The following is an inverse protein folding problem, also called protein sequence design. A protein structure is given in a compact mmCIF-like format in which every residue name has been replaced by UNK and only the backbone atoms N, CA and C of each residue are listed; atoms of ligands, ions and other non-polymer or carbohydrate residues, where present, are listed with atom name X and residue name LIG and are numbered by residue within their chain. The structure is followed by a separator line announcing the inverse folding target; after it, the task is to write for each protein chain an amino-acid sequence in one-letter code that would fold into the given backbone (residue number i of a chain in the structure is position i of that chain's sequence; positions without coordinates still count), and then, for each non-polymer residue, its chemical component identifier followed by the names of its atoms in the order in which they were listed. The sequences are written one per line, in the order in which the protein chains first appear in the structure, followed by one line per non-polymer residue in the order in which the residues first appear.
data_IF_622827304639
#
_entry.id   IF_622827304639
#
_cell.length_a   1.000
_cell.length_b   1.000
_cell.length_c   1.000
_cell.angle_alpha   90.00
_cell.angle_beta   90.00
_cell.angle_gamma   90.00
#
_symmetry.space_group_name_H-M   'P 1'
#
loop_
_entity.id
_entity.type
_entity.pdbx_description
1 polymer ?
#
# COMPACT_ATOMS: atom_id res chain seq x y z
N UNK A 1 66.35 3.56 -38.57
CA UNK A 1 65.01 3.89 -37.04
C UNK A 1 63.42 4.31 -38.29
N UNK A 2 62.76 3.23 -37.90
CA UNK A 2 61.11 3.50 -38.17
C UNK A 2 60.19 3.67 -37.82
N UNK A 3 58.98 4.84 -37.35
CA UNK A 3 58.01 4.94 -36.23
C UNK A 3 57.48 4.40 -36.70
N UNK A 4 56.54 3.64 -37.03
CA UNK A 4 54.93 3.46 -37.11
C UNK A 4 53.82 3.38 -36.09
N UNK A 5 52.91 4.72 -35.79
CA UNK A 5 52.41 5.13 -34.95
C UNK A 5 50.74 4.44 -35.20
N UNK A 6 50.12 3.57 -34.86
CA UNK A 6 49.16 3.01 -34.65
C UNK A 6 48.21 3.58 -33.71
N UNK A 7 47.58 4.78 -34.16
CA UNK A 7 46.48 5.26 -33.10
C UNK A 7 45.42 4.10 -33.15
N UNK A 8 45.03 3.62 -32.62
CA UNK A 8 43.58 2.70 -32.18
C UNK A 8 42.38 3.37 -32.02
N UNK A 9 41.10 3.51 -32.59
CA UNK A 9 39.92 4.49 -32.21
C UNK A 9 39.66 3.64 -31.01
N UNK A 10 39.47 4.21 -29.86
CA UNK A 10 38.74 4.12 -28.58
C UNK A 10 36.96 4.65 -28.76
N UNK A 11 36.39 3.51 -29.52
CA UNK A 11 35.01 3.88 -29.48
C UNK A 11 34.52 3.62 -27.84
N UNK A 12 33.93 5.03 -27.42
CA UNK A 12 33.25 5.42 -26.07
C UNK A 12 31.41 4.90 -26.59
N UNK A 13 31.02 3.53 -26.08
CA UNK A 13 29.79 3.16 -25.95
C UNK A 13 28.90 3.87 -25.00
N UNK A 14 28.14 4.80 -25.26
CA UNK A 14 27.54 5.71 -24.20
C UNK A 14 26.68 5.08 -23.80
N UNK A 15 26.53 4.26 -22.61
CA UNK A 15 24.93 3.53 -22.36
C UNK A 15 24.18 4.71 -22.00
N UNK A 16 23.54 5.47 -22.14
CA UNK A 16 22.14 6.05 -21.89
C UNK A 16 21.50 4.74 -20.75
N UNK A 17 21.91 4.68 -19.85
CA UNK A 17 20.57 4.12 -18.20
C UNK A 17 19.66 5.41 -18.24
N UNK A 18 18.06 4.73 -19.08
CA UNK A 18 17.04 5.10 -18.99
C UNK A 18 16.99 5.11 -17.46
N UNK A 19 16.96 5.78 -16.79
CA UNK A 19 16.25 6.10 -15.48
C UNK A 19 14.74 6.15 -15.47
N UNK A 20 14.29 5.30 -15.52
CA UNK A 20 12.30 5.21 -15.55
C UNK A 20 12.38 5.76 -14.12
N UNK A 21 10.92 6.92 -14.02
CA UNK A 21 11.26 7.09 -12.86
C UNK A 21 10.37 5.80 -12.28
N UNK A 22 10.60 5.48 -10.53
CA UNK A 22 10.48 4.80 -10.17
C UNK A 22 9.10 5.38 -9.47
N UNK A 23 8.17 5.18 -10.91
CA UNK A 23 6.31 5.40 -10.07
C UNK A 23 6.10 4.51 -8.77
N UNK A 24 5.99 5.13 -7.59
CA UNK A 24 5.95 4.32 -6.67
C UNK A 24 4.43 3.55 -6.82
N UNK A 25 4.44 2.48 -6.43
CA UNK A 25 3.83 1.36 -6.94
C UNK A 25 3.31 0.22 -5.74
N UNK A 26 2.10 0.01 -5.63
CA UNK A 26 2.25 -1.42 -4.76
C UNK A 26 2.62 -2.03 -5.31
N UNK A 27 3.27 -3.43 -4.54
CA UNK A 27 3.98 -4.53 -4.94
C UNK A 27 3.26 -5.40 -4.87
N UNK A 28 2.91 -6.19 -5.22
CA UNK A 28 2.04 -7.68 -5.40
C UNK A 28 2.79 -8.53 -4.72
N UNK A 29 2.40 -8.58 -3.97
CA UNK A 29 2.73 -10.24 -2.77
C UNK A 29 1.87 -11.20 -2.72
N UNK A 30 2.07 -12.24 -2.02
CA UNK A 30 1.10 -13.72 -1.76
C UNK A 30 0.81 -13.61 -3.33
N UNK A 31 1.28 -14.28 -4.07
CA UNK A 31 0.27 -14.79 -5.74
C UNK A 31 -0.97 -16.10 -5.81
N UNK A 32 -1.44 -15.66 -5.80
CA UNK A 32 -2.67 -16.71 -5.88
C UNK A 32 -2.37 -18.21 -6.19
N UNK A 33 -1.41 -17.70 -7.43
CA UNK A 33 -0.93 -19.11 -8.21
C UNK A 33 0.77 -19.03 -8.44
N UNK A 34 1.13 -19.85 -8.24
CA UNK A 34 3.02 -19.95 -8.30
C UNK A 34 3.10 -18.93 -10.31
N UNK A 35 3.91 -17.75 -10.30
CA UNK A 35 4.44 -17.12 -11.19
C UNK A 35 3.08 -16.56 -11.87
N UNK A 36 1.76 -16.04 -11.34
CA UNK A 36 0.97 -15.71 -11.35
C UNK A 36 1.11 -14.23 -11.10
N UNK A 37 0.38 -13.16 -11.55
CA UNK A 37 0.39 -11.42 -11.33
C UNK A 37 -1.40 -11.31 -10.48
N UNK A 38 -2.08 -12.58 -10.19
CA UNK A 38 -2.98 -12.16 -9.45
C UNK A 38 -2.21 -12.24 -7.72
N UNK A 39 -2.46 -11.36 -7.32
CA UNK A 39 -1.94 -11.07 -5.32
C UNK A 39 -3.29 -11.10 -4.66
N UNK A 40 -2.78 -12.02 -3.39
CA UNK A 40 -3.79 -11.33 -2.21
C UNK A 40 -3.62 -10.42 -1.53
N UNK A 41 -2.16 -9.68 -1.68
CA UNK A 41 -2.00 -8.63 -0.98
C UNK A 41 -1.03 -7.55 -1.50
N UNK A 42 -0.99 -6.53 -1.01
CA UNK A 42 0.24 -5.17 -1.82
C UNK A 42 0.67 -4.67 -0.95
N UNK A 43 2.61 -4.77 -0.78
CA UNK A 43 3.27 -4.06 -0.02
C UNK A 43 3.40 -2.46 -0.57
N UNK A 44 3.25 -1.72 0.59
CA UNK A 44 3.39 -0.05 0.55
C UNK A 44 4.84 0.25 1.20
N UNK A 45 5.74 0.15 0.42
CA UNK A 45 6.61 1.12 0.74
C UNK A 45 6.77 1.86 1.33
N UNK A 46 5.85 2.55 1.36
CA UNK A 46 5.73 4.17 2.25
C UNK A 46 5.48 3.96 3.33
N UNK A 47 4.57 3.47 3.66
CA UNK A 47 4.35 2.97 5.14
C UNK A 47 4.84 1.49 5.33
N UNK A 48 5.35 0.66 4.89
CA UNK A 48 6.06 -0.30 5.56
C UNK A 48 5.02 -1.36 5.86
N UNK A 49 3.78 -1.22 5.13
CA UNK A 49 2.69 -2.45 5.46
C UNK A 49 1.92 -3.18 4.19
N UNK A 50 1.30 -3.91 4.42
CA UNK A 50 0.79 -5.12 3.54
C UNK A 50 -0.32 -4.84 3.69
N UNK A 51 -1.11 -4.33 2.43
CA UNK A 51 -2.56 -4.58 2.20
C UNK A 51 -3.40 -5.43 1.68
N UNK A 52 -4.49 -6.17 1.89
CA UNK A 52 -5.43 -6.95 1.95
C UNK A 52 -5.63 -6.37 -0.20
N UNK A 53 -5.32 -7.38 -1.10
CA UNK A 53 -5.99 -6.99 -2.24
C UNK A 53 -7.84 -7.14 -2.28
N UNK A 54 -7.76 -7.64 -1.42
CA UNK A 54 -10.00 -7.66 -1.69
C UNK A 54 -10.07 -6.53 -0.62
N UNK A 55 -10.59 -5.62 -0.81
CA UNK A 55 -11.03 -4.36 0.42
C UNK A 55 -12.55 -4.83 0.87
N UNK A 56 -12.96 -6.43 0.72
CA UNK A 56 -14.04 -6.06 1.24
C UNK A 56 -14.16 -7.78 1.77
N UNK A 57 -12.77 -8.40 2.35
CA UNK A 57 -12.73 -9.60 2.65
C UNK A 57 -13.71 -10.37 3.02
N UNK A 58 -13.99 -9.73 4.79
CA UNK A 58 -14.53 -10.26 5.25
C UNK A 58 -16.30 -9.67 5.47
N UNK A 59 -16.38 -9.25 4.60
CA UNK A 59 -17.95 -8.25 4.45
C UNK A 59 -18.07 -7.12 5.33
N UNK A 60 -18.99 -6.79 5.68
CA UNK A 60 -20.05 -5.89 6.13
C UNK A 60 -20.06 -6.77 7.95
N UNK A 61 -19.36 -5.88 8.92
CA UNK A 61 -19.57 -6.64 10.37
C UNK A 61 -19.32 -5.61 11.06
N UNK A 62 -19.88 -5.73 12.71
CA UNK A 62 -19.30 -4.55 13.69
C UNK A 62 -18.18 -4.67 13.95
N UNK A 63 -17.87 -3.58 14.52
CA UNK A 63 -15.94 -2.97 14.65
C UNK A 63 -15.34 -4.50 15.83
N UNK A 64 -15.55 -4.74 16.95
CA UNK A 64 -15.59 -6.09 17.65
C UNK A 64 -15.10 -6.45 16.82
N UNK A 65 -16.04 -7.29 15.88
CA UNK A 65 -16.47 -8.52 15.24
C UNK A 65 -15.11 -8.49 14.05
N UNK A 66 -14.79 -7.75 13.95
CA UNK A 66 -13.88 -7.12 12.35
C UNK A 66 -12.56 -7.10 13.08
N UNK A 67 -12.52 -6.87 14.30
CA UNK A 67 -11.18 -6.58 14.80
C UNK A 67 -11.03 -7.92 15.22
N UNK A 68 -11.47 -8.70 16.22
CA UNK A 68 -11.49 -10.34 16.41
C UNK A 68 -10.79 -10.80 15.03
N UNK A 69 -11.78 -10.73 14.03
CA UNK A 69 -11.30 -11.70 12.70
C UNK A 69 -10.45 -11.37 11.76
N UNK A 70 -9.66 -9.92 12.18
CA UNK A 70 -8.32 -9.61 10.89
C UNK A 70 -7.59 -10.31 12.54
N UNK A 71 -7.36 -10.32 13.85
CA UNK A 71 -6.22 -10.26 14.43
C UNK A 71 -6.59 -12.52 14.44
N UNK A 72 -7.54 -12.64 13.93
CA UNK A 72 -7.60 -14.32 13.59
C UNK A 72 -6.56 -14.79 11.85
N UNK A 73 -7.22 -13.75 11.10
CA UNK A 73 -6.74 -13.88 9.82
C UNK A 73 -5.53 -14.61 9.47
N UNK A 74 -5.03 -15.66 8.21
CA UNK A 74 -3.98 -16.03 7.69
C UNK A 74 -4.26 -16.21 6.21
N UNK A 75 -3.39 -15.54 6.19
CA UNK A 75 -2.92 -15.78 4.43
C UNK A 75 -1.75 -16.13 3.76
N UNK A 76 -1.94 -17.48 3.21
CA UNK A 76 -0.62 -18.33 3.21
C UNK A 76 0.50 -18.75 4.47
N UNK A 77 -0.17 -18.31 5.32
CA UNK A 77 0.68 -18.55 6.88
C UNK A 77 1.48 -17.07 7.17
N UNK A 78 1.17 -15.91 6.39
CA UNK A 78 0.70 -14.09 7.17
C UNK A 78 -0.09 -13.78 7.93
N UNK A 79 0.30 -14.30 9.48
CA UNK A 79 -0.99 -13.66 10.47
C UNK A 79 -0.01 -12.07 10.59
N UNK A 80 -1.32 -11.60 11.66
CA UNK A 80 -0.58 -9.91 12.34
C UNK A 80 -1.44 -8.67 11.15
N UNK A 81 -2.58 -9.77 11.08
CA UNK A 81 -3.59 -8.76 10.34
C UNK A 81 -4.16 -8.06 10.89
N UNK A 82 -4.26 -6.50 10.84
CA UNK A 82 -5.19 -5.84 11.61
C UNK A 82 -5.81 -4.42 10.74
N UNK A 83 -6.31 -3.49 11.25
CA UNK A 83 -7.37 -2.84 10.72
C UNK A 83 -6.01 -1.52 10.83
N UNK A 84 -6.22 -0.90 9.79
CA UNK A 84 -5.17 0.40 9.25
C UNK A 84 -5.21 1.29 10.51
N UNK A 85 -4.27 2.16 11.12
CA UNK A 85 -4.20 2.86 12.14
C UNK A 85 -4.73 4.36 11.31
N UNK A 86 -5.65 5.47 12.02
CA UNK A 86 -5.19 6.50 12.41
C UNK A 86 -4.13 7.69 12.55
N UNK A 87 -3.53 7.14 13.74
CA UNK A 87 -3.06 7.71 14.58
C UNK A 87 -1.50 6.77 15.21
N UNK A 88 -0.68 6.65 14.18
CA UNK A 88 0.65 5.59 13.94
C UNK A 88 1.60 5.93 15.01
N UNK A 89 1.36 7.33 15.12
CA UNK A 89 2.37 7.63 16.47
C UNK A 89 1.35 7.60 18.07
N UNK A 90 0.48 7.43 17.73
CA UNK A 90 -0.40 8.10 19.05
C UNK A 90 -0.40 8.93 20.23
N UNK A 91 -0.52 10.28 19.56
CA UNK A 91 -0.61 11.30 20.14
C UNK A 91 -1.59 11.60 20.29
N UNK A 92 -3.01 11.32 19.53
CA UNK A 92 -4.10 11.63 19.92
C UNK A 92 -4.83 12.14 19.05
N UNK A 93 -3.77 12.61 17.69
CA UNK A 93 -4.11 13.88 16.68
C UNK A 93 -4.37 13.29 15.59
N UNK A 94 -5.59 12.97 14.84
CA UNK A 94 -5.73 12.80 13.67
C UNK A 94 -5.74 13.44 12.18
N UNK A 95 -4.52 12.89 11.55
CA UNK A 95 -4.30 13.45 10.43
C UNK A 95 -5.36 13.47 9.43
N UNK A 96 -6.27 14.49 9.01
CA UNK A 96 -7.04 14.30 7.72
C UNK A 96 -5.68 14.79 6.42
N UNK A 97 -5.97 14.05 6.06
CA UNK A 97 -5.19 13.72 4.44
C UNK A 97 -5.63 14.36 3.53
N UNK A 98 -6.98 14.87 2.87
CA UNK A 98 -8.28 15.38 2.12
C UNK A 98 -8.20 16.65 2.22
N UNK A 99 -7.76 17.22 3.51
CA UNK A 99 -7.10 18.68 3.68
C UNK A 99 -5.96 19.25 3.51
N UNK A 100 -5.43 18.54 4.19
CA UNK A 100 -3.74 18.59 4.18
C UNK A 100 -2.97 17.96 2.96
N UNK A 101 -2.20 19.09 2.51
CA UNK A 101 -1.05 18.23 1.30
C UNK A 101 0.37 18.42 1.87
N UNK A 102 0.56 17.50 2.52
CA UNK A 102 1.77 16.98 3.79
C UNK A 102 1.70 15.48 3.63
N UNK A 103 2.45 15.27 2.87
CA UNK A 103 2.72 13.53 2.23
C UNK A 103 3.23 12.99 3.81
N UNK A 104 4.27 13.35 4.10
CA UNK A 104 4.94 13.15 5.69
C UNK A 104 3.75 13.43 6.93
N UNK A 105 2.99 13.96 7.06
CA UNK A 105 1.95 14.31 7.92
C UNK A 105 0.73 13.34 7.78
N UNK A 106 0.39 12.47 6.50
CA UNK A 106 -0.44 11.52 6.33
C UNK A 106 0.17 10.07 6.44
N UNK A 107 1.55 10.00 6.53
CA UNK A 107 2.17 8.81 7.13
C UNK A 107 1.51 8.28 8.61
N UNK A 108 0.68 9.21 9.47
CA UNK A 108 0.41 8.70 10.34
C UNK A 108 -0.94 8.80 10.57
N UNK A 109 -1.64 8.56 9.02
CA UNK A 109 -3.04 7.98 9.01
C UNK A 109 -3.11 7.50 7.85
N UNK A 110 -2.71 5.91 7.94
CA UNK A 110 -2.46 4.74 6.66
C UNK A 110 -3.52 4.80 5.73
N UNK A 111 -5.05 4.78 5.65
CA UNK A 111 -6.20 4.50 5.15
C UNK A 111 -6.14 5.92 4.15
N UNK A 112 -5.88 6.92 5.20
CA UNK A 112 -5.77 8.44 4.34
C UNK A 112 -4.93 8.31 3.62
N UNK A 113 -3.43 8.26 4.01
CA UNK A 113 -2.19 8.16 2.93
C UNK A 113 -2.55 6.88 1.64
N UNK A 114 -3.13 5.99 2.16
CA UNK A 114 -3.66 5.05 0.93
C UNK A 114 -4.48 5.38 -0.32
N UNK A 115 -5.69 6.43 0.39
CA UNK A 115 -6.48 7.11 -0.51
C UNK A 115 -6.10 8.04 -1.21
N UNK A 116 -5.47 8.90 -0.89
CA UNK A 116 -4.28 10.51 -1.17
C UNK A 116 -3.46 10.12 -1.88
N UNK A 117 -2.03 9.62 -1.43
CA UNK A 117 -1.15 9.15 -2.37
C UNK A 117 -1.11 8.00 -2.78
N UNK A 118 -2.03 7.06 -2.30
CA UNK A 118 -1.52 5.23 -2.91
C UNK A 118 0.09 5.12 -2.11
N UNK A 119 0.66 4.57 -3.18
CA UNK A 119 1.84 4.28 -2.48
C UNK A 119 2.86 4.85 -3.01
N UNK A 120 2.11 6.27 -3.63
CA UNK A 120 2.91 7.31 -4.21
C UNK A 120 3.72 8.94 -3.16
N UNK A 121 3.80 9.86 -3.96
CA UNK A 121 4.09 11.01 -2.92
C UNK A 121 3.44 12.02 -3.99
N UNK A 122 2.05 11.67 -4.45
CA UNK A 122 1.45 12.51 -5.04
C UNK A 122 0.63 12.79 -4.86
N UNK A 123 0.02 14.15 -4.55
CA UNK A 123 -1.23 14.61 -3.89
C UNK A 123 -2.44 13.90 -4.94
N UNK A 124 -3.58 13.41 -4.37
CA UNK A 124 -4.64 12.50 -5.46
C UNK A 124 -3.93 11.80 -6.41
N UNK A 125 -2.72 10.78 -6.25
CA UNK A 125 -2.53 9.84 -7.17
C UNK A 125 -3.05 8.39 -6.10
N UNK A 126 -3.89 8.80 -5.16
CA UNK A 126 -3.92 7.16 -4.53
C UNK A 126 -5.42 6.83 -5.12
N UNK A 127 -6.16 6.16 -4.16
CA UNK A 127 -7.16 5.38 -4.95
C UNK A 127 -8.38 6.79 -4.94
N UNK A 128 -8.63 6.86 -6.57
CA UNK A 128 -9.97 7.84 -6.73
C UNK A 128 -11.31 6.90 -6.77
N UNK A 129 -12.03 7.54 -6.90
CA UNK A 129 -13.58 7.19 -7.53
C UNK A 129 -13.51 6.33 -8.65
N UNK A 130 -14.09 5.73 -8.97
CA UNK A 130 -13.80 4.54 -10.39
C UNK A 130 -12.46 4.21 -10.74
N UNK A 131 -11.42 3.99 -10.25
CA UNK A 131 -9.80 3.21 -10.00
C UNK A 131 -9.44 3.00 -9.28
N UNK A 132 -9.88 1.79 -8.24
CA UNK A 132 -9.66 1.32 -7.46
C UNK A 132 -8.41 0.30 -7.43
N UNK A 133 -7.88 0.07 -8.26
CA UNK A 133 -6.92 -0.69 -8.92
C UNK A 133 -5.59 -0.27 -8.11
N UNK A 134 -5.42 -1.31 -7.66
CA UNK A 134 -5.07 -2.82 -7.65
C UNK A 134 -6.07 -3.59 -6.92
N UNK A 135 -6.87 -2.88 -6.25
CA UNK A 135 -7.78 -3.46 -4.93
C UNK A 135 -8.87 -4.17 -5.45
N UNK A 136 -9.70 -4.87 -5.32
CA UNK A 136 -10.60 -5.80 -5.78
C UNK A 136 -12.06 -5.69 -4.31
N UNK A 137 -13.42 -5.60 -5.26
CA UNK A 137 -14.40 -5.35 -4.15
C UNK A 137 -14.22 -4.26 -2.99
N UNK A 138 -13.80 -3.06 -3.94
CA UNK A 138 -13.75 -1.74 -2.79
C UNK A 138 -15.19 -1.29 -3.39
N UNK A 139 -16.16 -1.02 -2.06
CA UNK A 139 -17.42 -0.41 -2.28
C UNK A 139 -17.73 0.93 -2.59
N UNK A 140 -18.38 1.33 -3.36
CA UNK A 140 -18.09 3.27 -3.81
C UNK A 140 -18.66 4.00 -2.84
N UNK A 141 -20.32 3.51 -2.08
CA UNK A 141 -20.72 4.18 -1.07
C UNK A 141 -20.93 3.78 0.26
N UNK A 142 -19.66 3.25 0.72
CA UNK A 142 -19.54 2.87 1.60
C UNK A 142 -18.57 3.31 2.50
N UNK A 143 -18.45 3.28 4.06
CA UNK A 143 -17.44 4.01 4.55
C UNK A 143 -16.53 2.68 4.74
N UNK A 144 -14.82 2.95 5.23
CA UNK A 144 -13.76 2.36 5.26
C UNK A 144 -13.51 2.07 6.79
N UNK A 145 -13.41 1.49 8.04
CA UNK A 145 -13.02 1.32 9.13
C UNK A 145 -11.58 1.52 9.58
N UNK A 146 -10.99 2.32 10.42
CA UNK A 146 -9.39 2.05 10.76
C UNK A 146 -9.47 1.59 12.46
N UNK A 147 -8.62 1.57 12.58
CA UNK A 147 -7.95 0.52 13.92
C UNK A 147 -8.33 1.98 15.48
N UNK A 148 -8.52 2.67 15.19
CA UNK A 148 -8.46 3.96 16.27
C UNK A 148 -9.79 4.35 16.16
N UNK A 149 -10.73 4.15 17.32
CA UNK A 149 -12.09 4.45 16.53
C UNK A 149 -12.87 5.55 16.90
N UNK A 150 -14.37 5.66 16.52
CA UNK A 150 -15.39 5.89 17.18
C UNK A 150 -15.74 4.57 17.93
N UNK A 151 -15.77 4.40 19.11
CA UNK A 151 -16.21 3.82 19.99
C UNK A 151 -17.69 2.77 20.19
N UNK A 152 -18.55 3.27 19.16
CA UNK A 152 -20.02 3.80 19.34
C UNK A 152 -20.89 3.53 17.62
N UNK A 153 -19.91 2.60 16.88
CA UNK A 153 -20.83 2.61 15.48
C UNK A 153 -21.27 1.09 15.48
N UNK A 154 -22.34 0.54 15.39
CA UNK A 154 -23.23 -0.30 15.41
C UNK A 154 -23.75 -0.65 13.70
N UNK A 155 -22.91 0.54 13.08
CA UNK A 155 -23.12 -0.12 11.06
C UNK A 155 -22.18 -1.27 10.43
N UNK A 156 -22.19 -1.55 10.07
CA UNK A 156 -22.13 -2.68 8.95
C UNK A 156 -21.03 -1.73 8.14
N UNK A 157 -19.78 -2.09 8.16
CA UNK A 157 -18.85 -0.74 6.82
C UNK A 157 -17.47 -1.97 6.22
N UNK A 158 -16.97 -1.92 5.53
CA UNK A 158 -15.86 -2.33 4.50
C UNK A 158 -14.69 -2.36 4.87
N UNK A 159 -13.75 -2.87 4.46
CA UNK A 159 -12.37 -3.10 5.62
C UNK A 159 -11.17 -3.49 4.25
N UNK A 160 -10.60 -2.77 4.16
CA UNK A 160 -8.83 -2.72 3.86
C UNK A 160 -8.33 -2.69 5.19
N UNK A 161 -7.52 -4.05 4.94
CA UNK A 161 -6.62 -4.52 6.08
C UNK A 161 -5.40 -4.28 6.00
N UNK A 162 -3.95 -4.09 7.00
CA UNK A 162 -3.09 -3.90 6.71
C UNK A 162 -2.30 -5.53 7.69
N UNK A 163 -0.94 -5.22 7.28
CA UNK A 163 -0.63 -6.12 8.31
C UNK A 163 0.95 -5.82 8.15
N UNK A 164 2.01 -5.73 9.08
CA UNK A 164 3.44 -5.43 9.11
C UNK A 164 4.34 -5.64 8.46
N UNK A 165 3.60 -6.52 7.84
CA UNK A 165 4.81 -7.36 7.19
C UNK A 165 5.44 -6.83 5.64
N UNK A 166 7.19 -6.97 6.07
CA UNK A 166 8.03 -6.26 4.63
C UNK A 166 7.76 -7.63 3.91
N UNK A 167 8.08 -7.55 2.48
CA UNK A 167 8.52 -8.77 1.54
C UNK A 167 9.54 -9.25 2.02
N UNK A 168 10.29 -8.59 2.33
CA UNK A 168 12.35 -9.52 2.78
C UNK A 168 11.44 -10.38 3.63
N UNK A 169 10.78 -10.61 4.70
CA UNK A 169 10.13 -11.70 5.41
C UNK A 169 9.36 -12.99 4.60
N UNK A 170 8.97 -12.87 3.43
CA UNK A 170 8.39 -13.94 2.74
C UNK A 170 9.62 -14.95 2.25
#
# INVERSE_FOLDING_TARGET
MKYHNLIGALGAILSTLIALPAHAALIGVLPTTSGGTDYQAYYDDQLDITWTANANINGFDTWDSQMAWAASLDIDGVTGWRLPDMDVNGDGNVVDCGVINDQAACKDNELGHLIVYGAGTVFGSGLIRGDTSPFSNVLSSEIYWSGTESTTLLMPVCMIICSGLNPASF
#
